data_IF_954192147835
#
_entry.id   IF_954192147835
#
_cell.length_a   1.000
_cell.length_b   1.000
_cell.length_c   1.000
_cell.angle_alpha   90.00
_cell.angle_beta   90.00
_cell.angle_gamma   90.00
#
_symmetry.space_group_name_H-M   'P 1'
#
loop_
_entity.id
_entity.type
_entity.pdbx_description
1 polymer ?
#
# COMPACT_ATOMS: atom_id res chain seq x y z
N UNK A 1 -4.47 19.29 -28.22
CA UNK A 1 -3.22 20.12 -28.42
C UNK A 1 -2.07 19.87 -27.89
N UNK A 2 -0.43 19.97 -28.05
CA UNK A 2 0.18 19.52 -26.80
C UNK A 2 0.83 20.70 -26.15
N UNK A 3 1.13 20.46 -24.87
CA UNK A 3 1.67 21.70 -24.04
C UNK A 3 3.16 21.21 -23.30
N UNK A 4 3.99 21.87 -22.83
CA UNK A 4 4.85 21.61 -21.94
C UNK A 4 4.64 22.06 -20.23
N UNK A 5 4.52 21.03 -19.62
CA UNK A 5 4.21 20.96 -18.20
C UNK A 5 5.77 21.24 -17.72
N UNK A 6 5.74 22.25 -16.90
CA UNK A 6 7.06 22.62 -15.90
C UNK A 6 6.91 22.52 -14.85
N UNK A 7 7.48 22.02 -13.54
CA UNK A 7 7.97 21.87 -12.72
C UNK A 7 9.33 22.31 -12.22
N UNK A 8 9.00 23.25 -11.34
CA UNK A 8 9.90 24.29 -10.88
C UNK A 8 10.19 24.20 -9.10
N UNK A 9 11.14 23.92 -8.74
CA UNK A 9 11.86 24.36 -7.70
C UNK A 9 11.94 26.13 -7.16
N UNK A 10 11.00 26.61 -6.27
CA UNK A 10 11.36 27.84 -6.19
C UNK A 10 12.95 27.96 -5.19
N UNK A 11 12.93 27.07 -4.42
CA UNK A 11 13.63 27.07 -3.16
C UNK A 11 15.13 26.78 -3.83
N UNK A 12 15.64 25.86 -4.90
CA UNK A 12 17.12 25.61 -5.85
C UNK A 12 17.14 25.79 -6.91
N UNK A 13 15.73 26.34 -7.85
CA UNK A 13 15.71 26.82 -9.00
C UNK A 13 15.51 25.43 -10.14
N UNK A 14 16.15 23.89 -9.29
CA UNK A 14 15.43 22.69 -10.35
C UNK A 14 14.47 23.27 -11.16
N UNK A 15 14.42 22.46 -12.24
CA UNK A 15 13.29 22.38 -13.33
C UNK A 15 13.60 21.31 -13.75
N UNK A 16 11.71 20.34 -13.94
CA UNK A 16 11.33 19.21 -14.76
C UNK A 16 10.60 19.74 -15.51
N UNK A 17 10.53 19.19 -17.00
CA UNK A 17 9.59 19.20 -18.21
C UNK A 17 9.34 18.10 -18.59
N UNK A 18 8.10 17.93 -18.81
CA UNK A 18 7.03 17.24 -19.77
C UNK A 18 6.29 17.45 -20.47
N UNK A 19 6.03 16.75 -21.32
CA UNK A 19 5.11 17.12 -22.88
C UNK A 19 4.06 16.29 -22.75
N UNK A 20 2.89 17.25 -22.56
CA UNK A 20 1.38 16.43 -22.35
C UNK A 20 0.59 16.90 -23.25
N UNK A 21 -0.21 15.75 -24.00
CA UNK A 21 -0.91 16.04 -25.12
C UNK A 21 -1.80 15.51 -24.62
N UNK A 22 -3.11 17.04 -24.58
CA UNK A 22 -4.10 17.24 -23.78
C UNK A 22 -5.52 16.68 -25.36
N UNK A 23 -6.47 15.81 -25.39
CA UNK A 23 -7.33 15.62 -26.08
C UNK A 23 -8.57 16.93 -26.37
N UNK A 24 -9.02 17.19 -27.71
CA UNK A 24 -9.78 18.32 -27.78
C UNK A 24 -11.35 17.52 -26.72
N UNK A 25 -11.64 18.58 -26.12
CA UNK A 25 -12.45 18.58 -24.96
C UNK A 25 -12.66 17.46 -24.22
N UNK A 26 -10.99 17.12 -23.90
CA UNK A 26 -10.97 15.81 -22.62
C UNK A 26 -10.02 16.53 -21.55
N UNK A 27 -9.81 16.04 -20.65
CA UNK A 27 -8.67 16.03 -19.57
C UNK A 27 -7.88 14.95 -19.88
N UNK A 28 -6.53 15.15 -19.42
CA UNK A 28 -5.38 13.97 -19.28
C UNK A 28 -5.12 14.37 -17.77
N UNK A 29 -4.83 13.35 -17.43
CA UNK A 29 -4.32 13.13 -16.01
C UNK A 29 -2.35 12.29 -16.54
N UNK A 30 -1.55 13.12 -15.92
CA UNK A 30 -0.01 12.82 -16.12
C UNK A 30 0.64 12.83 -14.78
N UNK A 31 1.85 12.31 -14.72
CA UNK A 31 2.60 12.61 -13.33
C UNK A 31 4.20 12.71 -13.38
N UNK A 32 4.42 14.19 -12.80
CA UNK A 32 6.12 14.63 -13.00
C UNK A 32 6.69 13.91 -11.86
N UNK A 33 7.61 13.36 -12.35
CA UNK A 33 8.76 12.60 -11.37
C UNK A 33 9.73 13.55 -10.55
N UNK A 34 10.07 14.00 -9.61
CA UNK A 34 10.32 14.97 -8.66
C UNK A 34 11.73 14.20 -7.76
N UNK A 35 13.00 14.35 -8.02
CA UNK A 35 13.70 13.67 -7.05
C UNK A 35 14.24 14.94 -6.09
N UNK A 36 13.73 14.73 -4.30
CA UNK A 36 14.04 15.51 -3.28
C UNK A 36 15.52 15.34 -2.75
N UNK A 37 16.09 16.29 -3.43
CA UNK A 37 17.73 16.23 -2.80
C UNK A 37 18.16 17.19 -1.42
N UNK A 38 17.37 17.51 -0.73
CA UNK A 38 17.72 18.20 0.66
C UNK A 38 16.72 17.97 1.50
N UNK A 39 16.69 17.86 2.72
CA UNK A 39 16.07 17.63 3.45
C UNK A 39 15.41 19.22 4.22
N UNK A 40 13.94 18.89 4.73
CA UNK A 40 13.21 20.34 4.75
C UNK A 40 12.07 20.43 3.86
N UNK A 41 11.22 21.49 3.69
CA UNK A 41 10.26 22.14 2.44
C UNK A 41 11.10 22.34 1.91
N UNK A 42 10.35 22.02 0.70
CA UNK A 42 10.77 22.71 -0.83
C UNK A 42 9.47 23.11 -1.19
N UNK A 43 9.08 24.57 -1.68
CA UNK A 43 8.18 25.05 -2.71
C UNK A 43 8.31 24.54 -3.97
N UNK A 44 7.44 23.89 -5.08
CA UNK A 44 7.30 23.82 -6.19
C UNK A 44 6.39 24.25 -6.41
N UNK A 45 6.61 25.00 -7.87
CA UNK A 45 5.69 25.50 -8.85
C UNK A 45 5.43 24.53 -10.59
N UNK A 46 4.34 24.52 -10.26
CA UNK A 46 3.38 23.70 -11.59
C UNK A 46 3.64 24.73 -12.76
N UNK A 47 3.62 24.83 -14.17
CA UNK A 47 3.21 25.90 -15.09
C UNK A 47 2.95 24.76 -16.13
N UNK A 48 1.69 25.41 -16.87
CA UNK A 48 1.61 25.40 -18.18
C UNK A 48 1.81 26.80 -19.32
N UNK A 49 2.18 26.67 -20.65
CA UNK A 49 2.49 27.88 -21.27
C UNK A 49 0.85 28.29 -21.34
N UNK A 50 0.56 29.54 -21.70
CA UNK A 50 -0.76 29.87 -22.23
C UNK A 50 -0.98 29.67 -23.79
N UNK A 51 -2.14 29.02 -23.95
CA UNK A 51 -2.43 28.87 -25.57
C UNK A 51 -2.80 29.88 -26.11
N UNK A 52 -3.19 30.12 -27.35
CA UNK A 52 -3.42 31.22 -28.17
C UNK A 52 -4.90 31.46 -27.66
N UNK A 53 -5.60 30.23 -27.49
CA UNK A 53 -7.68 30.56 -27.63
C UNK A 53 -7.75 29.98 -25.94
N UNK A 54 -6.92 30.34 -25.25
CA UNK A 54 -7.10 30.23 -23.97
C UNK A 54 -7.80 31.68 -23.16
N UNK A 55 -8.88 31.27 -22.84
CA UNK A 55 -9.82 32.18 -21.53
C UNK A 55 -9.44 32.61 -20.40
N UNK A 56 -8.84 31.60 -19.86
CA UNK A 56 -8.56 31.91 -18.53
C UNK A 56 -6.88 31.58 -17.81
N UNK A 57 -5.93 32.37 -17.89
CA UNK A 57 -4.89 32.64 -17.66
C UNK A 57 -4.19 31.80 -16.28
N UNK A 58 -5.10 32.21 -15.26
CA UNK A 58 -5.01 32.20 -13.78
C UNK A 58 -4.71 31.12 -12.91
N UNK A 59 -5.22 29.53 -14.04
CA UNK A 59 -5.15 28.58 -13.68
C UNK A 59 -3.94 27.84 -14.33
N UNK A 60 -2.89 28.51 -15.12
CA UNK A 60 -1.87 27.97 -15.72
C UNK A 60 -0.85 27.51 -14.87
N UNK A 61 -0.81 27.92 -13.51
CA UNK A 61 0.24 27.41 -12.30
C UNK A 61 -0.44 27.49 -10.63
N UNK A 62 0.23 26.54 -10.62
CA UNK A 62 0.04 25.95 -8.88
C UNK A 62 1.46 25.76 -8.17
N UNK A 63 1.00 26.00 -7.16
CA UNK A 63 1.59 25.53 -6.03
C UNK A 63 1.81 25.15 -5.10
N UNK A 64 2.61 23.98 -4.39
CA UNK A 64 2.38 23.22 -3.44
C UNK A 64 4.10 22.79 -2.74
N UNK A 65 4.00 22.78 -1.33
CA UNK A 65 5.61 22.54 -0.69
C UNK A 65 5.23 20.87 -0.68
N UNK A 66 6.39 20.53 -0.54
CA UNK A 66 6.90 19.02 0.04
C UNK A 66 7.74 18.92 0.81
N UNK A 67 8.00 18.15 1.68
CA UNK A 67 8.68 18.02 2.83
C UNK A 67 9.63 16.95 2.42
N UNK A 68 10.96 17.15 2.73
CA UNK A 68 11.92 16.10 2.72
C UNK A 68 12.80 15.56 3.68
N UNK A 69 12.51 14.35 3.93
CA UNK A 69 13.27 13.99 5.45
C UNK A 69 13.66 12.80 5.37
N UNK A 70 14.63 12.42 5.69
CA UNK A 70 15.93 11.34 5.89
C UNK A 70 15.55 10.23 6.98
N UNK A 71 14.34 10.69 7.36
CA UNK A 71 13.82 9.22 8.39
C UNK A 71 13.45 7.86 7.42
N UNK A 72 14.29 6.91 7.91
CA UNK A 72 13.52 5.29 6.88
C UNK A 72 12.41 4.99 7.46
N UNK A 73 11.33 4.74 6.70
CA UNK A 73 10.32 3.93 6.91
C UNK A 73 10.55 2.39 7.56
N UNK A 74 10.17 2.65 8.56
CA UNK A 74 10.20 1.18 10.08
C UNK A 74 9.47 0.64 9.39
N UNK A 75 9.62 -0.63 9.36
CA UNK A 75 8.55 -1.80 8.18
C UNK A 75 8.76 -3.10 9.68
N UNK A 76 7.72 -3.79 10.02
CA UNK A 76 7.84 -4.90 10.16
C UNK A 76 7.03 -6.00 9.68
N UNK A 77 7.66 -7.06 8.89
CA UNK A 77 7.02 -8.09 8.34
C UNK A 77 7.04 -9.47 9.28
N UNK A 78 5.56 -9.91 9.25
CA UNK A 78 5.50 -11.03 10.35
C UNK A 78 4.84 -12.16 9.56
N UNK A 79 5.31 -13.49 9.81
CA UNK A 79 4.40 -14.16 9.03
C UNK A 79 4.45 -15.97 10.05
N UNK A 80 3.98 -16.70 9.52
CA UNK A 80 4.21 -18.24 10.47
C UNK A 80 5.21 -18.90 9.80
N UNK A 81 5.41 -19.07 7.98
CA UNK A 81 6.18 -19.71 7.12
C UNK A 81 6.58 -18.66 5.75
N UNK A 82 8.05 -19.18 5.67
CA UNK A 82 8.67 -18.26 5.08
C UNK A 82 8.48 -18.79 3.48
N UNK A 83 6.54 -18.02 3.33
CA UNK A 83 6.46 -18.36 1.88
C UNK A 83 6.57 -17.14 1.00
N UNK A 84 6.46 -17.44 0.15
CA UNK A 84 6.92 -16.64 -1.45
C UNK A 84 6.64 -15.20 -1.13
N UNK A 85 5.08 -15.42 -0.84
CA UNK A 85 4.84 -14.02 -0.74
C UNK A 85 5.94 -12.77 0.24
N UNK A 86 5.89 -13.55 1.56
CA UNK A 86 6.65 -13.02 2.94
C UNK A 86 8.63 -12.74 2.27
N UNK A 87 8.91 -13.39 1.56
CA UNK A 87 10.44 -13.61 1.27
C UNK A 87 10.37 -12.46 0.56
N UNK A 88 9.53 -12.29 -1.19
CA UNK A 88 9.91 -11.64 -1.74
C UNK A 88 9.41 -10.19 -1.10
N UNK A 89 8.40 -9.83 -0.27
CA UNK A 89 7.73 -8.94 0.44
C UNK A 89 8.94 -8.35 1.19
N UNK A 90 9.90 -9.01 2.23
CA UNK A 90 11.23 -8.83 2.91
C UNK A 90 12.18 -8.46 1.84
N UNK A 91 12.08 -8.66 0.54
CA UNK A 91 13.49 -8.71 -0.14
C UNK A 91 13.27 -7.39 -0.76
N UNK A 92 11.89 -7.01 -1.32
CA UNK A 92 11.82 -5.72 -1.57
C UNK A 92 11.93 -4.34 -1.09
N UNK A 93 11.15 -4.99 0.32
CA UNK A 93 11.70 -3.64 1.69
C UNK A 93 13.03 -3.34 1.77
N UNK A 94 13.34 -4.71 2.13
CA UNK A 94 15.37 -4.53 2.21
C UNK A 94 16.03 -3.86 1.20
N UNK A 95 15.60 -4.02 0.22
CA UNK A 95 16.70 -3.52 -1.17
C UNK A 95 16.32 -1.61 -1.55
N UNK A 96 14.77 -1.42 -0.70
CA UNK A 96 14.50 -0.12 -0.50
C UNK A 96 15.34 0.69 0.00
N UNK A 97 15.98 1.76 0.21
CA UNK A 97 16.90 2.69 0.37
C UNK A 97 16.29 3.49 1.55
N UNK A 98 14.92 3.69 1.55
CA UNK A 98 13.96 4.74 2.31
C UNK A 98 13.54 3.61 3.22
N UNK A 99 13.50 2.48 3.56
CA UNK A 99 12.57 1.34 4.71
C UNK A 99 14.18 0.98 5.11
N UNK A 100 13.63 0.75 6.93
CA UNK A 100 14.20 -0.10 7.38
C UNK A 100 13.61 -1.13 7.89
N UNK A 101 13.34 -2.64 7.73
CA UNK A 101 13.04 -3.59 7.72
C UNK A 101 13.32 -4.62 8.46
N UNK A 102 12.77 -4.55 9.38
CA UNK A 102 12.21 -6.33 10.36
C UNK A 102 11.56 -7.21 9.94
N UNK A 103 12.19 -8.47 10.17
CA UNK A 103 10.80 -9.84 10.22
C UNK A 103 10.90 -10.21 11.29
N UNK A 104 9.64 -11.23 11.80
CA UNK A 104 9.93 -12.02 12.45
C UNK A 104 8.57 -13.56 11.77
N UNK A 105 8.67 -14.42 11.69
CA UNK A 105 8.55 -15.89 11.81
C UNK A 105 7.92 -16.46 13.37
N UNK A 106 6.50 -16.56 13.19
CA UNK A 106 6.14 -17.77 14.22
C UNK A 106 6.06 -19.32 13.65
N UNK A 107 7.32 -19.63 13.31
CA UNK A 107 7.46 -20.87 12.86
C UNK A 107 7.10 -22.15 13.89
N UNK A 108 5.74 -22.98 13.32
CA UNK A 108 5.55 -24.03 14.25
C UNK A 108 6.26 -24.90 15.15
N UNK A 109 7.56 -25.73 13.95
CA UNK A 109 8.41 -26.73 14.39
C UNK A 109 9.72 -25.66 15.36
N UNK A 110 9.85 -24.16 15.17
CA UNK A 110 11.38 -23.72 15.65
C UNK A 110 10.92 -22.74 16.60
N UNK A 111 11.65 -22.32 17.96
CA UNK A 111 11.49 -21.89 18.72
C UNK A 111 12.11 -20.27 18.05
N UNK A 112 12.98 -20.44 17.37
CA UNK A 112 14.00 -18.56 17.11
C UNK A 112 14.07 -19.29 15.08
N UNK A 113 13.85 -18.28 14.77
CA UNK A 113 14.16 -18.29 13.49
C UNK A 113 14.74 -17.03 12.79
N UNK A 114 15.71 -17.18 12.05
CA UNK A 114 16.47 -16.14 11.39
C UNK A 114 17.46 -15.37 12.51
N UNK A 115 19.09 -15.54 12.15
CA UNK A 115 19.95 -15.07 12.54
C UNK A 115 20.54 -13.67 11.47
N UNK A 116 20.45 -12.81 12.39
CA UNK A 116 21.25 -11.66 11.14
C UNK A 116 20.55 -10.51 11.44
N UNK A 117 21.10 -9.24 10.70
CA UNK A 117 20.65 -7.84 10.51
C UNK A 117 19.00 -7.51 10.29
N UNK A 118 18.10 -7.43 11.31
CA UNK A 118 16.95 -7.47 10.72
C UNK A 118 15.88 -8.69 10.96
N UNK A 119 16.31 -9.66 11.51
CA UNK A 119 15.64 -10.47 11.72
C UNK A 119 15.60 -10.49 14.19
N UNK A 120 14.10 -10.36 14.42
CA UNK A 120 13.40 -10.39 15.15
C UNK A 120 13.41 -12.16 16.02
N UNK A 121 13.75 -12.11 17.08
CA UNK A 121 14.02 -13.34 18.06
C UNK A 121 12.44 -13.71 18.44
N UNK A 122 11.83 -12.42 18.68
CA UNK A 122 10.74 -12.62 19.71
C UNK A 122 9.72 -10.97 18.69
N UNK A 123 8.29 -11.31 19.10
CA UNK A 123 7.12 -10.12 18.99
C UNK A 123 7.65 -9.24 19.86
N UNK A 124 7.26 -7.61 19.56
CA UNK A 124 7.37 -7.20 20.33
C UNK A 124 6.42 -6.62 21.26
N UNK A 125 6.51 -6.97 22.78
CA UNK A 125 5.84 -7.13 23.95
C UNK A 125 5.05 -5.45 25.01
N UNK A 126 5.36 -4.41 23.92
CA UNK A 126 5.15 -3.47 24.59
C UNK A 126 4.98 -2.46 23.37
N UNK A 127 4.53 -1.53 23.72
CA UNK A 127 3.99 -0.52 23.38
C UNK A 127 5.11 0.74 22.56
N UNK A 128 5.65 0.86 23.25
CA UNK A 128 6.57 2.06 23.22
C UNK A 128 7.89 1.21 21.81
N UNK A 129 8.19 -0.16 22.01
CA UNK A 129 8.73 -1.18 21.26
C UNK A 129 8.28 -1.50 19.95
N UNK A 130 6.61 -1.52 19.67
CA UNK A 130 6.13 -1.19 18.51
C UNK A 130 5.48 -0.05 18.20
N UNK A 131 6.16 1.13 18.97
CA UNK A 131 5.53 2.34 18.73
C UNK A 131 6.33 2.73 17.27
N UNK A 132 7.29 2.07 17.46
CA UNK A 132 8.87 2.48 16.11
C UNK A 132 8.21 2.27 14.93
N UNK A 133 7.96 1.33 14.32
CA UNK A 133 7.19 1.16 13.25
C UNK A 133 5.93 1.44 12.59
N UNK A 134 6.04 1.73 11.35
CA UNK A 134 5.33 3.06 10.72
C UNK A 134 4.31 2.00 10.20
N UNK A 135 4.42 1.11 9.52
CA UNK A 135 4.33 0.00 8.98
C UNK A 135 4.14 -1.57 9.72
N UNK A 136 2.84 -2.51 9.61
CA UNK A 136 3.22 -3.80 9.68
C UNK A 136 2.65 -4.69 8.74
N UNK A 137 3.27 -5.29 8.20
CA UNK A 137 2.78 -6.34 7.27
C UNK A 137 2.30 -8.10 8.43
N UNK A 138 1.08 -8.18 7.88
CA UNK A 138 0.51 -9.28 8.64
C UNK A 138 0.63 -10.25 7.82
N UNK A 139 1.32 -11.58 8.24
CA UNK A 139 1.30 -12.38 6.72
C UNK A 139 0.06 -13.29 7.41
N UNK A 140 0.19 -14.89 7.07
CA UNK A 140 -0.94 -15.59 7.45
C UNK A 140 -0.62 -16.41 9.03
N UNK A 141 -0.75 -15.61 9.74
CA UNK A 141 -0.21 -15.68 11.11
C UNK A 141 -1.94 -15.69 12.05
N UNK A 142 -1.76 -16.66 12.77
CA UNK A 142 -2.75 -16.34 14.14
C UNK A 142 -2.93 -16.03 15.25
N UNK A 143 -3.44 -16.78 16.11
CA UNK A 143 -3.79 -16.47 17.67
C UNK A 143 -3.12 -17.55 18.14
N UNK A 144 -2.50 -17.32 19.15
CA UNK A 144 -2.01 -18.50 20.39
C UNK A 144 -0.39 -18.49 20.40
N UNK A 145 0.05 -19.69 21.04
CA UNK A 145 1.42 -20.00 20.89
C UNK A 145 2.55 -19.94 20.08
N UNK A 146 1.88 -20.22 18.80
CA UNK A 146 2.78 -19.87 17.29
C UNK A 146 2.15 -18.88 16.33
N UNK A 147 1.41 -17.58 17.14
CA UNK A 147 0.77 -16.38 16.58
C UNK A 147 0.69 -15.69 17.41
N UNK A 148 0.43 -14.30 17.07
CA UNK A 148 -0.33 -12.77 18.35
C UNK A 148 -0.83 -13.67 19.45
N UNK A 149 -0.80 -13.09 20.63
CA UNK A 149 -1.29 -13.05 21.68
C UNK A 149 -2.53 -11.78 21.30
N UNK A 150 -3.33 -12.19 22.89
CA UNK A 150 -4.31 -11.05 22.39
C UNK A 150 -3.94 -9.81 23.15
N UNK A 151 -3.16 -9.69 23.65
CA UNK A 151 -2.31 -8.51 24.40
C UNK A 151 -2.10 -7.87 23.03
N UNK A 152 -0.99 -8.59 22.39
CA UNK A 152 -0.13 -8.03 20.92
C UNK A 152 -1.35 -7.72 20.46
N UNK A 153 -2.74 -8.34 20.28
CA UNK A 153 -3.35 -7.73 19.00
C UNK A 153 -4.14 -6.61 19.33
N UNK A 154 -4.23 -6.54 20.69
CA UNK A 154 -4.93 -5.38 21.33
C UNK A 154 -3.67 -4.08 21.45
N UNK A 155 -2.04 -4.53 21.38
CA UNK A 155 -1.54 -3.26 20.68
C UNK A 155 -1.10 -2.84 19.39
N UNK A 156 -1.53 -3.66 18.48
CA UNK A 156 -1.31 -3.44 17.07
C UNK A 156 -2.43 -2.71 17.23
N UNK A 157 -3.79 -2.86 17.22
CA UNK A 157 -4.93 -1.60 17.09
C UNK A 157 -5.12 -0.89 17.54
N UNK A 158 -3.92 -0.56 18.52
CA UNK A 158 -4.00 0.41 19.68
C UNK A 158 -3.05 1.74 18.56
N UNK A 159 -1.79 0.95 17.92
CA UNK A 159 -1.03 1.60 16.95
C UNK A 159 -1.74 2.40 15.78
N UNK A 160 -2.83 1.50 14.91
CA UNK A 160 -2.91 1.87 14.10
C UNK A 160 -4.61 2.84 14.25
N UNK A 161 -4.83 2.96 15.29
CA UNK A 161 -6.46 3.85 15.68
C UNK A 161 -5.67 5.59 16.19
N UNK A 162 -4.96 4.90 17.15
CA UNK A 162 -4.16 6.43 18.05
C UNK A 162 -3.11 6.73 17.66
N UNK A 163 -2.21 6.14 17.02
CA UNK A 163 -0.55 6.64 16.46
C UNK A 163 -0.21 6.80 15.25
N UNK A 164 -1.57 6.77 14.52
CA UNK A 164 -1.24 6.71 12.86
C UNK A 164 -0.39 5.20 12.05
N UNK A 165 -0.16 4.32 12.46
CA UNK A 165 0.48 3.42 12.05
C UNK A 165 0.06 2.78 10.84
N UNK A 166 0.53 1.78 10.03
CA UNK A 166 -0.26 0.99 8.78
C UNK A 166 -0.20 -0.33 9.22
N UNK A 167 -1.63 -1.02 8.78
CA UNK A 167 -1.29 -2.15 8.96
C UNK A 167 -1.75 -2.98 7.22
N UNK A 168 -0.86 -3.88 7.38
CA UNK A 168 -1.16 -5.03 6.03
C UNK A 168 -1.67 -6.59 6.16
N UNK A 169 -2.71 -6.60 6.12
CA UNK A 169 -3.02 -8.10 6.12
C UNK A 169 -2.90 -8.79 4.93
N UNK A 170 -1.82 -10.00 4.97
CA UNK A 170 -1.69 -10.58 3.66
C UNK A 170 -1.70 -12.43 4.04
N UNK A 171 -3.40 -12.75 4.07
CA UNK A 171 -3.84 -13.89 4.47
C UNK A 171 -3.11 -14.87 3.71
N UNK A 172 -3.23 -16.24 3.91
CA UNK A 172 -2.42 -17.36 2.99
C UNK A 172 -3.48 -18.88 3.02
N UNK A 173 -2.50 -19.13 2.45
CA UNK A 173 -3.39 -20.68 1.99
C UNK A 173 -3.88 -21.28 3.24
N UNK A 174 -3.31 -21.22 4.25
CA UNK A 174 -3.83 -22.16 5.64
C UNK A 174 -4.54 -21.28 6.34
N UNK A 175 -4.83 -20.40 6.05
CA UNK A 175 -6.27 -19.65 6.80
C UNK A 175 -6.19 -19.05 8.06
N UNK A 176 -4.56 -19.13 8.61
CA UNK A 176 -4.52 -18.80 9.94
C UNK A 176 -5.17 -17.71 10.17
N UNK A 177 -5.23 -16.43 9.57
CA UNK A 177 -5.71 -14.76 9.93
C UNK A 177 -7.42 -15.30 10.26
N UNK A 178 -7.91 -16.08 10.00
CA UNK A 178 -9.28 -16.49 10.53
C UNK A 178 -9.20 -16.56 12.00
N UNK A 179 -8.44 -16.92 12.63
CA UNK A 179 -8.33 -16.67 14.15
C UNK A 179 -7.98 -15.35 14.61
N UNK A 180 -7.44 -14.14 14.10
CA UNK A 180 -7.43 -12.97 14.14
C UNK A 180 -9.12 -12.05 13.97
N UNK A 181 -9.91 -12.76 13.51
CA UNK A 181 -11.43 -12.16 13.51
C UNK A 181 -11.61 -12.44 15.25
N UNK A 182 -11.54 -13.09 15.80
CA UNK A 182 -11.85 -12.95 17.37
C UNK A 182 -11.33 -12.56 18.39
N UNK A 183 -9.68 -11.55 17.80
CA UNK A 183 -9.51 -10.36 18.59
C UNK A 183 -9.65 -9.48 18.58
N UNK A 184 -9.28 -8.29 19.14
CA UNK A 184 -9.17 -6.92 18.69
C UNK A 184 -8.80 -6.50 17.31
N UNK A 185 -7.61 -7.03 16.24
CA UNK A 185 -7.78 -6.89 15.37
C UNK A 185 -9.03 -7.23 13.92
N UNK A 186 -9.99 -8.55 14.30
CA UNK A 186 -11.15 -8.62 13.43
C UNK A 186 -11.65 -6.88 13.38
N UNK A 187 -11.73 -5.98 14.49
CA UNK A 187 -12.18 -5.01 14.10
C UNK A 187 -11.56 -3.95 12.61
N UNK A 188 -10.23 -4.52 12.87
CA UNK A 188 -9.46 -3.55 11.45
C UNK A 188 -9.53 -3.90 10.26
N UNK A 189 -10.40 -5.38 10.26
CA UNK A 189 -10.10 -5.90 9.04
C UNK A 189 -10.92 -5.96 7.75
N UNK A 190 -11.01 -5.11 6.39
CA UNK A 190 -12.04 -4.22 5.60
C UNK A 190 -12.74 -5.29 4.88
N UNK A 191 -12.42 -5.83 5.43
CA UNK A 191 -14.06 -7.42 4.85
C UNK A 191 -14.40 -8.33 6.08
N UNK A 192 -15.53 -8.86 5.34
CA UNK A 192 -15.89 -9.90 5.69
C UNK A 192 -15.39 -11.40 5.09
N UNK A 193 -15.15 -12.46 6.08
CA UNK A 193 -15.00 -14.11 4.92
C UNK A 193 -16.03 -14.95 5.56
N UNK A 194 -16.32 -15.88 4.64
CA UNK A 194 -17.38 -16.87 4.67
C UNK A 194 -16.48 -17.78 5.43
N UNK A 195 -17.05 -18.35 6.57
CA UNK A 195 -16.80 -19.06 6.91
C UNK A 195 -16.94 -20.96 6.46
N UNK A 196 -17.41 -20.80 5.39
CA UNK A 196 -17.21 -22.49 5.01
C UNK A 196 -15.65 -22.79 4.39
N UNK A 197 -15.17 -21.78 3.90
CA UNK A 197 -13.79 -22.29 3.11
C UNK A 197 -12.53 -21.03 3.77
N UNK A 198 -12.29 -21.79 5.16
CA UNK A 198 -11.28 -20.86 5.91
C UNK A 198 -10.03 -20.89 5.36
N UNK A 199 -9.67 -21.82 4.47
CA UNK A 199 -8.17 -22.07 3.69
C UNK A 199 -8.12 -20.92 2.27
N UNK A 200 -9.41 -20.74 2.37
CA UNK A 200 -9.68 -19.71 0.69
C UNK A 200 -10.19 -20.58 -0.92
N UNK A 201 -9.84 -20.22 -1.51
CA UNK A 201 -10.18 -20.81 -2.46
C UNK A 201 -8.80 -20.44 -3.80
N UNK A 202 -8.29 -22.11 -4.08
CA UNK A 202 -7.34 -22.21 -4.89
C UNK A 202 -7.95 -22.86 -6.46
N UNK A 203 -7.36 -22.08 -7.56
CA UNK A 203 -8.17 -21.93 -9.30
C UNK A 203 -6.97 -23.04 -10.18
N UNK A 204 -7.52 -23.55 -10.64
CA UNK A 204 -6.91 -24.48 -11.54
C UNK A 204 -5.66 -23.84 -12.95
N UNK A 205 -6.17 -22.52 -13.00
CA UNK A 205 -5.25 -21.77 -14.07
C UNK A 205 -5.34 -20.05 -13.21
N UNK A 206 -4.14 -19.42 -13.33
CA UNK A 206 -4.31 -18.30 -12.58
C UNK A 206 -4.92 -17.34 -13.36
N UNK A 207 -5.98 -16.55 -12.63
CA UNK A 207 -6.99 -15.20 -12.63
C UNK A 207 -5.90 -14.07 -12.31
N UNK A 208 -6.42 -12.88 -13.27
CA UNK A 208 -6.33 -12.03 -12.82
C UNK A 208 -6.42 -10.63 -11.94
N UNK A 209 -5.78 -10.08 -11.53
CA UNK A 209 -7.16 -8.69 -11.06
C UNK A 209 -7.49 -7.59 -11.74
N UNK A 210 -8.21 -7.06 -11.18
CA UNK A 210 -9.14 -6.06 -12.62
C UNK A 210 -9.42 -4.90 -11.80
N UNK A 211 -8.83 -3.52 -11.77
CA UNK A 211 -8.94 -2.56 -10.87
C UNK A 211 -10.11 -1.86 -10.96
N UNK A 212 -10.68 -1.37 -10.12
CA UNK A 212 -12.17 -0.61 -9.96
C UNK A 212 -11.47 0.83 -10.04
N UNK A 213 -12.68 1.62 -10.63
CA UNK A 213 -12.66 3.20 -10.83
C UNK A 213 -11.76 3.69 -9.79
N UNK A 214 -11.71 3.44 -8.55
CA UNK A 214 -11.35 3.89 -7.13
C UNK A 214 -9.16 3.44 -7.27
N UNK A 215 -9.51 2.42 -7.54
CA UNK A 215 -8.20 1.63 -8.10
C UNK A 215 -7.76 2.41 -9.04
N UNK A 216 -7.83 2.85 -9.97
CA UNK A 216 -7.42 3.38 -11.31
C UNK A 216 -6.79 4.60 -11.06
N UNK A 217 -7.60 5.09 -9.95
CA UNK A 217 -6.96 6.69 -9.49
C UNK A 217 -6.30 6.77 -8.28
N UNK A 218 -5.59 5.71 -7.17
CA UNK A 218 -5.13 5.25 -6.99
C UNK A 218 -3.95 5.36 -6.61
N UNK A 219 -2.70 6.29 -6.09
CA UNK A 219 -1.81 5.94 -5.98
C UNK A 219 -1.42 4.63 -5.65
N UNK A 220 -1.69 3.54 -4.57
CA UNK A 220 -1.18 2.34 -4.57
C UNK A 220 -1.11 1.48 -5.72
N UNK A 221 -1.64 1.68 -6.54
CA UNK A 221 -1.65 0.75 -7.63
C UNK A 221 -1.49 1.30 -9.05
N UNK A 222 -0.36 2.87 -8.99
CA UNK A 222 0.13 3.14 -10.38
C UNK A 222 1.59 2.59 -9.69
N UNK A 223 1.37 1.33 -11.00
CA UNK A 223 2.66 0.85 -11.38
C UNK A 223 3.33 1.10 -13.14
N UNK A 224 2.68 2.35 -13.49
CA UNK A 224 3.36 2.93 -14.44
C UNK A 224 3.13 4.38 -14.66
N UNK A 225 3.64 5.00 -14.84
CA UNK A 225 3.61 6.88 -15.00
C UNK A 225 2.55 7.55 -15.63
N UNK A 226 1.88 6.82 -16.30
CA UNK A 226 0.22 7.18 -16.85
C UNK A 226 -0.77 6.40 -16.87
N UNK A 227 -1.94 6.99 -16.48
CA UNK A 227 -3.11 6.21 -16.55
C UNK A 227 -3.07 4.98 -17.37
N UNK A 228 -3.08 5.19 -18.54
CA UNK A 228 -3.15 4.44 -20.13
C UNK A 228 -2.18 3.30 -19.97
N UNK A 229 -0.81 2.90 -19.50
CA UNK A 229 0.23 2.16 -19.39
C UNK A 229 0.01 1.73 -18.11
N UNK A 230 -0.69 2.49 -17.08
CA UNK A 230 -0.76 1.81 -15.60
C UNK A 230 -1.65 0.50 -15.90
N UNK A 231 -2.80 0.39 -16.76
CA UNK A 231 -4.35 0.12 -17.07
C UNK A 231 -3.66 -1.39 -17.85
N UNK A 232 -2.21 -1.09 -18.76
CA UNK A 232 -1.50 -2.28 -19.58
C UNK A 232 -1.14 -2.85 -18.62
N UNK A 233 -0.29 -2.62 -17.48
CA UNK A 233 0.32 -3.22 -16.95
C UNK A 233 -0.37 -4.18 -16.22
N UNK A 234 -1.35 -3.74 -15.33
CA UNK A 234 -2.29 -4.42 -14.78
C UNK A 234 -2.96 -5.59 -15.21
N UNK A 235 -3.03 -5.40 -16.77
CA UNK A 235 -3.84 -6.57 -17.59
C UNK A 235 -2.86 -7.64 -18.05
N UNK A 236 -1.65 -6.93 -18.14
CA UNK A 236 -0.37 -8.07 -18.35
C UNK A 236 0.11 -8.74 -17.58
N UNK A 237 0.18 -8.27 -15.65
CA UNK A 237 0.19 -9.40 -14.57
C UNK A 237 0.14 -10.22 -14.80
N UNK A 238 1.14 -10.86 -14.52
CA UNK A 238 0.58 -12.59 -14.20
C UNK A 238 -0.37 -12.62 -13.02
N UNK A 239 -1.25 -13.96 -13.00
CA UNK A 239 -2.43 -14.00 -11.88
C UNK A 239 -2.57 -14.99 -11.10
N UNK A 240 -3.18 -14.62 -10.27
CA UNK A 240 -2.95 -15.63 -8.93
C UNK A 240 -3.61 -17.03 -8.84
N UNK A 241 -3.36 -17.96 -8.04
CA UNK A 241 -3.72 -19.23 -7.97
C UNK A 241 -4.68 -19.05 -6.96
N UNK A 242 -4.31 -18.45 -5.87
CA UNK A 242 -5.40 -18.72 -4.68
C UNK A 242 -5.89 -17.04 -4.36
N UNK A 243 -7.25 -17.14 -3.52
CA UNK A 243 -7.64 -16.39 -3.25
C UNK A 243 -8.36 -16.41 -1.64
N UNK A 244 -8.33 -15.62 -0.53
CA UNK A 244 -8.90 -15.50 0.66
C UNK A 244 -10.50 -15.84 0.39
N UNK A 245 -10.80 -16.29 1.51
CA UNK A 245 -12.52 -16.11 1.53
C UNK A 245 -13.48 -14.95 1.78
N UNK A 246 -13.44 -14.27 0.93
CA UNK A 246 -14.05 -12.66 0.80
C UNK A 246 -15.47 -13.00 0.84
N UNK A 247 -16.52 -12.47 1.84
CA UNK A 247 -17.48 -12.42 1.51
C UNK A 247 -17.76 -10.98 0.93
N UNK A 248 -17.69 -9.96 2.00
CA UNK A 248 -17.74 -8.73 1.18
C UNK A 248 -17.12 -7.45 1.90
N UNK A 249 -16.83 -6.54 1.49
CA UNK A 249 -16.23 -5.26 2.03
C UNK A 249 -17.19 -4.52 3.28
N UNK A 250 -16.51 -4.23 4.62
CA UNK A 250 -17.22 -3.50 5.35
C UNK A 250 -17.36 -2.43 4.92
N UNK A 251 -18.17 -1.07 5.44
CA UNK A 251 -18.95 -0.08 5.79
C UNK A 251 -17.57 0.98 5.62
N UNK A 252 -17.47 1.34 4.55
CA UNK A 252 -15.97 2.85 5.06
C UNK A 252 -14.85 2.05 4.12
N UNK A 253 -14.80 1.34 3.53
CA UNK A 253 -13.65 0.22 2.84
C UNK A 253 -13.84 1.05 1.62
N UNK A 254 -12.43 1.25 0.56
CA UNK A 254 -12.36 1.26 -0.82
C UNK A 254 -11.46 0.13 -1.36
N UNK A 255 -12.37 -0.58 -1.99
CA UNK A 255 -11.74 -1.70 -3.14
C UNK A 255 -11.19 -1.38 -4.22
N UNK A 256 -9.98 -1.72 -4.39
CA UNK A 256 -8.94 -1.32 -5.44
C UNK A 256 -9.06 -2.00 -6.67
N UNK A 257 -9.22 -3.38 -6.41
CA UNK A 257 -9.15 -4.59 -7.18
C UNK A 257 -10.18 -5.26 -6.89
N UNK A 258 -10.42 -6.19 -7.34
CA UNK A 258 -11.55 -7.39 -7.68
C UNK A 258 -11.03 -8.64 -8.61
N UNK A 259 -11.69 -9.95 -8.51
CA UNK A 259 -11.20 -10.98 -9.12
C UNK A 259 -11.83 -10.98 -10.59
N UNK A 260 -11.50 -11.69 -11.37
CA UNK A 260 -11.75 -10.97 -12.67
C UNK A 260 -13.34 -11.62 -12.74
N UNK A 261 -12.92 -12.69 -12.59
CA UNK A 261 -14.19 -13.82 -12.95
C UNK A 261 -14.82 -14.06 -11.67
N UNK A 262 -14.57 -14.16 -10.81
CA UNK A 262 -15.63 -15.09 -9.50
C UNK A 262 -16.51 -13.93 -8.67
N UNK A 263 -17.65 -13.82 -8.31
CA UNK A 263 -18.74 -13.28 -8.03
C UNK A 263 -19.08 -14.19 -6.79
N UNK A 264 -19.89 -13.28 -5.77
CA UNK A 264 -20.94 -13.79 -4.55
C UNK A 264 -22.17 -12.85 -5.13
N UNK A 265 -22.80 -13.22 -4.20
CA UNK A 265 -24.37 -12.69 -4.01
C UNK A 265 -23.89 -10.70 -4.06
N UNK A 266 -22.45 -10.19 -3.51
CA UNK A 266 -22.33 -8.93 -3.30
C UNK A 266 -21.60 -8.56 -4.36
N UNK A 267 -21.18 -9.20 -5.25
CA UNK A 267 -20.69 -8.74 -6.77
C UNK A 267 -19.40 -9.57 -6.85
N UNK A 268 -17.87 -9.10 -7.72
CA UNK A 268 -17.08 -9.40 -7.78
C UNK A 268 -16.25 -9.76 -6.01
N UNK A 269 -15.37 -10.83 -6.25
CA UNK A 269 -14.51 -11.10 -5.00
C UNK A 269 -13.48 -10.00 -5.20
N UNK A 270 -13.64 -8.94 -3.80
CA UNK A 270 -12.91 -7.82 -3.42
C UNK A 270 -11.52 -8.31 -2.60
N UNK A 271 -10.43 -8.07 -3.42
CA UNK A 271 -8.83 -8.68 -3.04
C UNK A 271 -7.93 -7.14 -2.84
N UNK A 272 -7.81 -6.52 -3.60
CA UNK A 272 -7.26 -5.17 -2.51
C UNK A 272 -7.99 -3.85 -2.49
N UNK A 273 -8.22 -4.14 -0.62
CA UNK A 273 -9.31 -3.11 -0.15
C UNK A 273 -8.34 -2.65 0.57
N UNK A 274 -8.51 -0.90 1.11
CA UNK A 274 -7.89 -0.27 1.94
C UNK A 274 -9.21 0.21 3.03
N UNK A 275 -8.80 0.88 4.04
CA UNK A 275 -9.79 1.56 4.81
C UNK A 275 -8.80 2.51 5.94
N UNK A 276 -9.55 3.46 6.00
CA UNK A 276 -8.98 4.43 7.26
C UNK A 276 -9.95 3.77 8.43
N UNK A 277 -8.36 3.90 9.78
CA UNK A 277 -9.14 3.55 10.84
C UNK A 277 -8.65 4.06 12.11
N UNK A 278 -9.22 4.81 12.88
CA UNK A 278 -8.77 5.95 13.68
C UNK A 278 -7.80 7.26 12.51
N UNK A 279 -6.73 7.42 13.12
CA UNK A 279 -5.68 7.92 12.64
C UNK A 279 -4.74 7.24 11.51
N UNK A 280 -4.80 5.53 11.31
CA UNK A 280 -4.14 4.89 10.57
C UNK A 280 -4.90 4.51 9.55
N UNK A 281 -4.26 3.72 8.90
CA UNK A 281 -4.63 3.08 7.19
C UNK A 281 -4.34 1.68 7.31
N UNK A 282 -5.51 0.66 7.28
CA UNK A 282 -5.51 -0.79 7.21
C UNK A 282 -5.73 -1.03 5.63
N UNK A 283 -4.39 -1.86 5.18
CA UNK A 283 -4.51 -2.70 3.57
C UNK A 283 -5.14 -4.23 3.89
N UNK A 284 -5.73 -4.36 3.09
CA UNK A 284 -5.92 -6.28 2.97
C UNK A 284 -5.41 -6.44 1.49
N UNK A 285 -5.11 -7.84 1.27
CA UNK A 285 -4.64 -8.19 -0.34
C UNK A 285 -4.62 -9.52 -0.25
N UNK A 286 -6.32 -10.04 -0.74
CA UNK A 286 -6.96 -11.28 -0.42
C UNK A 286 -6.30 -12.26 -1.26
N UNK A 287 -4.76 -12.42 -1.93
CA UNK A 287 -4.02 -12.93 -2.36
C UNK A 287 -2.51 -13.38 -1.99
N UNK A 288 -2.05 -14.23 -2.19
CA UNK A 288 -0.87 -15.12 -1.71
C UNK A 288 -0.07 -15.30 -3.27
N UNK A 289 -0.28 -14.02 -4.32
CA UNK A 289 0.92 -14.56 -5.53
C UNK A 289 1.15 -13.09 -6.27
N UNK A 290 1.22 -12.28 -5.73
CA UNK A 290 2.06 -10.55 -5.89
C UNK A 290 3.37 -10.93 -6.33
N UNK A 291 4.24 -12.17 -5.49
CA UNK A 291 5.44 -11.88 -5.91
C UNK A 291 5.66 -12.77 -7.56
N UNK A 292 4.87 -13.51 -7.87
CA UNK A 292 4.41 -13.77 -9.62
C UNK A 292 4.63 -12.85 -10.50
N UNK A 293 4.61 -11.56 -9.89
CA UNK A 293 4.91 -9.66 -10.81
C UNK A 293 5.88 -10.10 -11.27
N UNK A 294 6.96 -10.49 -10.58
CA UNK A 294 8.62 -10.84 -11.02
C UNK A 294 8.91 -11.11 -12.12
N UNK A 295 7.89 -12.12 -12.45
CA UNK A 295 7.80 -13.07 -14.08
C UNK A 295 8.44 -12.26 -15.02
N UNK A 296 9.24 -12.05 -15.79
CA UNK A 296 9.67 -11.53 -17.30
C UNK A 296 10.05 -10.06 -17.14
N UNK A 297 9.70 -9.70 -16.04
CA UNK A 297 10.83 -8.34 -15.33
C UNK A 297 11.08 -7.45 -14.49
N UNK A 298 12.02 -8.86 -14.09
CA UNK A 298 12.87 -8.59 -12.92
C UNK A 298 11.69 -8.16 -11.61
N UNK A 299 12.00 -7.30 -10.92
CA UNK A 299 11.59 -6.95 -9.51
C UNK A 299 10.52 -5.95 -9.61
N UNK A 300 10.54 -4.97 -10.90
CA UNK A 300 10.05 -3.72 -11.52
C UNK A 300 8.47 -3.73 -10.70
N UNK A 301 7.52 -4.39 -10.95
CA UNK A 301 6.33 -3.93 -11.23
C UNK A 301 5.90 -4.27 -9.05
N UNK A 302 6.28 -5.49 -8.83
CA UNK A 302 6.22 -6.14 -7.69
C UNK A 302 7.54 -4.91 -6.45
N UNK A 303 8.43 -4.73 -6.77
CA UNK A 303 9.25 -3.60 -5.90
C UNK A 303 8.44 -2.33 -6.15
N UNK A 304 7.91 -1.69 -7.05
CA UNK A 304 7.20 -0.96 -6.59
C UNK A 304 6.11 -0.90 -6.07
N UNK A 305 5.00 -2.04 -6.10
CA UNK A 305 3.76 -1.77 -5.70
C UNK A 305 4.11 -1.36 -4.06
N UNK A 306 5.42 -2.88 -3.69
CA UNK A 306 5.54 -2.71 -2.26
C UNK A 306 6.20 -1.63 -1.43
N UNK A 307 6.67 -1.06 -2.04
CA UNK A 307 7.43 0.51 -2.05
C UNK A 307 6.40 1.66 -1.97
N UNK A 308 5.31 1.41 -2.80
CA UNK A 308 4.30 2.35 -2.47
C UNK A 308 3.62 2.49 -1.36
N UNK A 309 3.45 0.61 -1.10
CA UNK A 309 2.00 0.49 -0.04
C UNK A 309 2.89 0.71 1.20
N UNK A 310 3.97 0.29 1.39
CA UNK A 310 5.34 0.45 2.74
C UNK A 310 4.61 2.65 3.19
N UNK A 311 5.33 3.53 2.03
CA UNK A 311 5.06 4.70 2.08
C UNK A 311 3.29 5.64 2.05
N UNK A 312 2.74 4.95 1.35
CA UNK A 312 1.22 5.23 1.38
C UNK A 312 0.76 4.63 2.70
N UNK A 313 1.07 4.04 3.60
CA UNK A 313 1.11 3.60 4.83
C UNK A 313 1.25 4.17 6.06
N UNK A 314 2.92 4.60 5.65
CA UNK A 314 3.44 5.04 6.54
C UNK A 314 2.81 7.16 6.60
N UNK A 315 2.37 7.41 5.70
CA UNK A 315 2.73 8.68 5.17
C UNK A 315 1.56 9.46 6.27
N UNK A 316 0.45 8.83 6.74
CA UNK A 316 -0.05 9.64 7.71
C UNK A 316 0.70 10.18 9.38
N UNK A 317 1.25 8.93 9.65
CA UNK A 317 1.98 9.14 10.64
C UNK A 317 3.57 9.86 10.61
N UNK A 318 3.88 9.83 9.40
CA UNK A 318 5.19 10.27 9.00
C UNK A 318 4.40 12.33 9.28
N UNK A 319 3.32 12.69 8.99
CA UNK A 319 2.67 13.68 8.84
C UNK A 319 2.34 14.42 10.39
N UNK A 320 2.50 13.40 11.43
CA UNK A 320 1.88 13.66 12.39
C UNK A 320 2.71 14.06 12.98
N UNK A 321 4.05 13.73 12.95
CA UNK A 321 5.49 13.99 13.71
C UNK A 321 6.09 15.05 13.52
N UNK A 322 5.70 16.13 14.53
CA UNK A 322 6.10 17.02 14.24
C UNK A 322 4.63 18.53 14.29
N UNK A 323 3.15 18.26 13.83
CA UNK A 323 2.03 19.26 14.15
C UNK A 323 1.20 19.00 15.10
N UNK A 324 0.82 19.96 15.58
CA UNK A 324 -0.51 20.17 16.55
C UNK A 324 -1.94 20.26 16.26
N UNK A 325 -1.94 20.67 14.62
CA UNK A 325 -2.99 20.33 14.37
C UNK A 325 -2.94 20.11 12.78
N UNK A 326 -3.82 18.85 12.21
CA UNK A 326 -3.98 18.76 10.72
C UNK A 326 -5.10 18.89 10.05
N UNK A 327 -4.99 19.20 8.58
CA UNK A 327 -6.07 18.93 8.30
C UNK A 327 -5.93 17.86 7.11
N UNK A 328 -6.84 16.77 6.86
CA UNK A 328 -6.95 16.09 5.73
C UNK A 328 -7.90 16.16 4.85
N UNK A 329 -8.01 16.54 3.86
CA UNK A 329 -8.44 16.43 2.24
C UNK A 329 -9.20 15.73 2.24
N UNK A 330 -10.12 14.81 1.99
CA UNK A 330 -11.30 13.33 1.83
C UNK A 330 -12.16 14.40 0.40
N UNK A 331 -11.70 13.80 -0.86
CA UNK A 331 -10.92 12.98 -1.29
C UNK A 331 -9.60 13.34 -1.04
N UNK A 332 -8.44 12.60 -1.13
CA UNK A 332 -6.82 12.55 -1.11
C UNK A 332 -6.65 13.46 -2.63
N UNK A 333 -7.78 13.25 -3.26
CA UNK A 333 -6.79 14.42 -5.01
C UNK A 333 -8.37 15.45 -4.43
N UNK A 334 -8.61 16.31 -3.98
CA UNK A 334 -9.85 17.49 -4.28
C UNK A 334 -9.86 17.57 -5.70
N UNK A 335 -10.69 17.62 -6.27
CA UNK A 335 -10.98 17.83 -7.58
C UNK A 335 -11.06 19.33 -7.87
#
# INVERSE_FOLDING_TARGET
>A
TRATLTMISRDTGKTVTRTVTIPAQGEVSDAVLWKIEKEGAETLELKLPAQPQERMHNNNASSFSISGRRESIKALVIDTLPRWEYRFIRNALYRDPGVNVHTLLFHPELEEMGEGPGYLVKFPDRMEDLARYDVIFIGDVGLGSKGLTEEQASLLKGMVKNQASGIVFLPGYQGRQMELLKSELGDLMPVTFLNTKPEGTTQPSPSPLILTPEGRGSLLTMLADTEGENEEVWRNLPGFNWYAPVERTKAGSTVLAVHAADKNAYGRIPLIVTQSCGNGKVLFMGTDSAWRWRRGVEDKYHYRFWSQVARWMSYQRNMAAGERIRLIPTPERPR
#
